data_IF_750710365252
#
_entry.id   IF_750710365252
#
_cell.length_a   1.000
_cell.length_b   1.000
_cell.length_c   1.000
_cell.angle_alpha   90.00
_cell.angle_beta   90.00
_cell.angle_gamma   90.00
#
_symmetry.space_group_name_H-M   'P 1'
#
loop_
_entity.id
_entity.type
_entity.pdbx_description
1 polymer ?
#
# COMPACT_ATOMS: atom_id res chain seq x y z
N UNK A 1 9.50 -24.93 -20.60
CA UNK A 1 10.25 -23.49 -20.76
C UNK A 1 9.57 -22.59 -19.46
N UNK A 2 10.78 -22.15 -18.54
CA UNK A 2 10.20 -21.50 -17.60
C UNK A 2 10.10 -20.28 -17.78
N UNK A 3 8.64 -19.57 -17.21
CA UNK A 3 7.75 -18.37 -17.56
C UNK A 3 8.53 -17.45 -17.00
N UNK A 4 9.03 -16.07 -17.96
CA UNK A 4 9.93 -15.66 -16.77
C UNK A 4 8.61 -14.36 -16.38
N UNK A 5 7.70 -14.20 -16.66
CA UNK A 5 6.54 -13.54 -15.86
C UNK A 5 6.52 -13.89 -14.43
N UNK A 6 6.25 -15.11 -14.10
CA UNK A 6 5.94 -16.04 -13.16
C UNK A 6 6.84 -15.80 -12.10
N UNK A 7 8.63 -15.38 -12.57
CA UNK A 7 9.89 -15.49 -12.31
C UNK A 7 9.62 -13.71 -11.79
N UNK A 8 9.39 -12.83 -12.90
CA UNK A 8 9.39 -11.63 -11.86
C UNK A 8 7.91 -11.39 -11.35
N UNK A 9 7.37 -11.86 -11.62
CA UNK A 9 6.30 -12.05 -10.27
C UNK A 9 6.30 -12.24 -9.13
N UNK A 10 6.59 -13.44 -8.91
CA UNK A 10 7.47 -13.95 -7.42
C UNK A 10 8.74 -13.24 -6.93
N UNK A 11 9.43 -12.37 -7.47
CA UNK A 11 10.49 -11.54 -6.79
C UNK A 11 9.47 -10.30 -6.92
N UNK A 12 8.33 -9.99 -7.02
CA UNK A 12 7.30 -8.50 -6.56
C UNK A 12 6.94 -9.04 -5.21
N UNK A 13 6.54 -10.30 -5.33
CA UNK A 13 5.59 -11.04 -4.29
C UNK A 13 6.60 -11.32 -2.74
N UNK A 14 8.22 -11.77 -3.09
CA UNK A 14 8.73 -11.39 -2.05
C UNK A 14 9.37 -10.59 -1.67
N UNK A 15 9.59 -8.80 -2.51
CA UNK A 15 9.51 -7.68 -2.16
C UNK A 15 8.59 -6.88 -1.15
N UNK A 16 7.20 -7.27 -1.59
CA UNK A 16 6.25 -6.66 -1.00
C UNK A 16 5.73 -7.72 0.36
N UNK A 17 5.90 -8.80 0.03
CA UNK A 17 6.10 -10.11 1.50
C UNK A 17 7.53 -9.00 2.63
N UNK A 18 8.53 -8.67 2.02
CA UNK A 18 9.42 -8.13 3.34
C UNK A 18 9.28 -6.70 3.43
N UNK A 19 8.80 -6.06 2.70
CA UNK A 19 8.42 -4.66 3.12
C UNK A 19 7.11 -4.73 4.25
N UNK A 20 6.24 -4.97 3.34
CA UNK A 20 5.11 -5.37 4.82
C UNK A 20 5.46 -5.96 6.08
N UNK A 21 6.20 -7.10 6.19
CA UNK A 21 6.77 -7.40 7.35
C UNK A 21 7.22 -6.94 8.32
N UNK A 22 8.91 -5.83 7.44
CA UNK A 22 9.46 -4.82 8.08
C UNK A 22 8.59 -3.60 8.61
N UNK A 23 7.30 -3.10 8.11
CA UNK A 23 6.74 -2.27 8.00
C UNK A 23 5.73 -2.47 9.52
N UNK A 24 5.09 -3.91 9.50
CA UNK A 24 4.16 -4.22 10.46
C UNK A 24 5.24 -4.51 11.86
N UNK A 25 6.19 -4.76 11.83
CA UNK A 25 7.24 -4.85 12.73
C UNK A 25 7.69 -3.48 13.57
N UNK A 26 8.13 -2.80 12.67
CA UNK A 26 8.69 -1.30 12.90
C UNK A 26 7.42 -0.92 13.63
N UNK A 27 6.12 -0.57 13.39
CA UNK A 27 5.37 0.04 13.83
C UNK A 27 4.55 -0.91 15.12
N UNK A 28 4.61 -2.15 15.03
CA UNK A 28 4.35 -2.90 16.26
C UNK A 28 5.50 -2.40 17.68
N UNK A 29 6.72 -2.25 17.50
CA UNK A 29 7.67 -1.97 18.26
C UNK A 29 7.87 0.06 18.60
N UNK A 30 7.95 0.61 17.26
CA UNK A 30 7.42 1.73 17.57
C UNK A 30 6.00 2.28 18.39
N UNK A 31 4.82 1.41 18.17
CA UNK A 31 3.38 1.54 19.13
C UNK A 31 3.89 1.01 20.44
N UNK A 32 4.43 -0.01 20.62
CA UNK A 32 4.62 -0.56 22.20
C UNK A 32 5.97 0.46 22.65
N UNK A 33 6.43 0.80 21.93
CA UNK A 33 7.50 1.62 22.81
C UNK A 33 6.85 2.81 23.36
N UNK A 34 6.21 3.44 22.62
CA UNK A 34 5.53 4.51 23.06
C UNK A 34 4.61 4.26 23.72
N UNK A 35 3.61 2.93 24.34
CA UNK A 35 2.84 2.33 25.04
C UNK A 35 3.40 2.17 26.27
N UNK A 36 4.79 1.56 26.75
CA UNK A 36 5.55 1.55 27.73
C UNK A 36 6.27 2.51 28.35
N UNK A 37 7.15 3.77 27.52
CA UNK A 37 7.33 4.62 27.81
C UNK A 37 6.17 5.40 28.82
N UNK A 38 6.33 5.74 30.04
CA UNK A 38 5.01 6.85 30.67
C UNK A 38 5.35 8.29 30.57
N UNK A 39 6.71 8.56 30.15
CA UNK A 39 7.06 9.64 30.40
C UNK A 39 8.55 10.28 29.22
N UNK A 40 8.04 11.43 28.65
CA UNK A 40 8.49 11.63 27.63
C UNK A 40 8.79 13.22 27.83
N UNK A 41 9.95 13.83 28.35
CA UNK A 41 10.55 15.54 28.44
C UNK A 41 9.78 15.95 27.40
N UNK A 42 9.50 15.52 26.27
CA UNK A 42 9.19 16.53 24.71
C UNK A 42 7.66 16.39 24.47
N UNK A 43 6.75 15.46 25.05
CA UNK A 43 5.73 14.78 24.89
C UNK A 43 4.82 15.26 26.54
N UNK A 44 5.25 15.39 27.73
CA UNK A 44 4.52 15.08 29.23
C UNK A 44 4.15 13.79 29.30
N UNK A 45 3.45 13.28 28.58
CA UNK A 45 2.93 12.01 29.03
C UNK A 45 2.45 10.89 27.75
N UNK A 46 3.46 10.17 27.90
CA UNK A 46 3.44 8.77 26.65
C UNK A 46 2.49 7.52 28.09
N UNK A 47 2.08 6.88 27.01
CA UNK A 47 1.07 5.53 27.29
C UNK A 47 0.06 5.68 26.26
N UNK A 48 -1.38 5.60 26.90
CA UNK A 48 -2.60 5.56 26.48
C UNK A 48 -2.68 7.08 25.53
N UNK A 49 -2.43 7.97 26.06
CA UNK A 49 -2.39 9.43 25.35
C UNK A 49 -1.82 9.21 23.92
N UNK A 50 -0.81 7.89 23.60
CA UNK A 50 -0.18 8.00 22.53
C UNK A 50 -1.01 7.91 21.61
N UNK A 51 -2.06 7.20 21.21
CA UNK A 51 -3.53 7.70 20.28
C UNK A 51 -4.14 8.94 20.68
N UNK A 52 -3.46 9.67 21.00
CA UNK A 52 -4.13 10.66 20.14
C UNK A 52 -3.40 12.01 19.75
N UNK A 53 -2.21 11.10 18.99
CA UNK A 53 -1.38 11.83 17.96
C UNK A 53 -1.25 10.93 16.63
N UNK A 54 -2.07 11.95 15.24
CA UNK A 54 -1.93 11.23 13.89
C UNK A 54 -0.99 10.23 13.94
N UNK A 55 0.31 10.62 14.12
CA UNK A 55 1.40 9.97 13.83
C UNK A 55 1.65 8.72 14.35
N UNK A 56 0.65 8.10 15.74
CA UNK A 56 0.66 7.00 15.93
C UNK A 56 -0.55 5.97 15.41
N UNK A 57 -1.48 7.05 14.86
CA UNK A 57 -2.76 6.22 14.74
C UNK A 57 -2.71 5.65 13.14
N UNK A 58 -2.21 6.46 12.40
CA UNK A 58 -1.71 6.42 10.74
C UNK A 58 -0.55 5.63 10.50
N UNK A 59 0.24 5.39 11.65
CA UNK A 59 0.80 3.83 11.35
C UNK A 59 0.49 2.75 11.83
N UNK A 60 -0.63 2.96 12.62
CA UNK A 60 -1.25 1.69 13.58
C UNK A 60 -2.05 1.11 11.93
N UNK A 61 -2.57 2.13 11.11
CA UNK A 61 -3.47 1.80 10.18
C UNK A 61 -2.57 1.65 8.99
N UNK A 62 -1.49 1.79 8.89
CA UNK A 62 -0.43 1.47 7.58
C UNK A 62 0.17 -0.36 7.93
N UNK A 63 0.64 -0.08 9.36
CA UNK A 63 0.59 -1.62 10.04
C UNK A 63 -0.28 -2.81 9.31
N UNK A 64 -1.44 -2.10 10.19
CA UNK A 64 -2.43 -3.25 9.44
C UNK A 64 -2.69 -3.30 8.30
N UNK A 65 -2.65 -2.50 7.42
CA UNK A 65 -3.15 -2.81 6.59
C UNK A 65 -1.68 -3.37 5.21
N UNK A 66 -0.41 -3.44 6.15
CA UNK A 66 0.64 -3.73 5.38
C UNK A 66 0.36 -6.24 5.70
N UNK A 67 -0.25 -5.76 7.26
CA UNK A 67 -0.65 -7.05 7.60
C UNK A 67 -2.00 -7.93 6.62
N UNK A 68 -2.88 -7.39 6.06
CA UNK A 68 -3.98 -6.93 5.28
C UNK A 68 -2.96 -8.04 3.81
N UNK A 69 -1.61 -7.35 3.13
CA UNK A 69 -1.38 -7.90 2.16
C UNK A 69 -0.56 -8.87 2.33
N UNK A 70 0.21 -9.48 3.57
CA UNK A 70 0.81 -10.74 3.37
C UNK A 70 0.44 -12.03 3.31
N UNK A 71 -1.32 -12.28 3.20
CA UNK A 71 -1.53 -13.68 2.61
C UNK A 71 -1.42 -13.91 1.04
N UNK A 72 -1.83 -12.71 0.52
CA UNK A 72 -1.55 -12.38 -0.90
C UNK A 72 -0.11 -12.42 -1.30
N UNK A 73 0.63 -11.90 -0.64
CA UNK A 73 2.31 -12.28 -0.92
C UNK A 73 2.51 -13.23 -0.92
N UNK A 74 2.24 -14.30 0.57
CA UNK A 74 2.47 -15.81 0.17
C UNK A 74 1.65 -16.45 -0.79
N UNK A 75 0.66 -16.50 -1.07
CA UNK A 75 -0.43 -17.23 -2.20
C UNK A 75 0.52 -16.83 -3.39
N UNK A 76 0.83 -15.27 -3.88
CA UNK A 76 1.88 -15.39 -5.12
C UNK A 76 3.12 -15.46 -5.36
N UNK A 77 3.78 -15.59 -3.77
CA UNK A 77 5.03 -16.96 -4.16
C UNK A 77 4.95 -17.98 -4.24
N UNK A 78 3.70 -18.65 -3.89
CA UNK A 78 3.07 -20.51 -4.02
C UNK A 78 2.84 -20.22 -5.35
N UNK A 79 1.53 -19.90 -5.61
CA UNK A 79 0.90 -20.07 -7.23
C UNK A 79 2.04 -19.21 -8.35
N UNK A 80 2.88 -18.15 -8.04
CA UNK A 80 3.40 -17.77 -9.23
C UNK A 80 2.45 -16.27 -9.87
N UNK A 81 1.32 -16.27 -9.15
CA UNK A 81 0.15 -15.17 -9.63
C UNK A 81 -0.12 -14.36 -8.43
N UNK A 82 0.01 -13.17 -8.15
CA UNK A 82 -0.05 -12.28 -7.33
C UNK A 82 -1.42 -11.27 -7.83
N UNK A 83 -2.46 -11.65 -7.25
CA UNK A 83 -3.14 -10.13 -6.78
C UNK A 83 -3.99 -10.23 -5.69
N UNK A 84 -3.80 -8.18 -5.49
CA UNK A 84 -4.04 -8.31 -4.18
C UNK A 84 -6.10 -7.99 -4.96
N UNK A 85 -7.02 -8.02 -3.95
CA UNK A 85 -8.43 -7.35 -3.76
C UNK A 85 -8.09 -5.91 -4.10
N UNK A 86 -9.10 -5.04 -5.50
CA UNK A 86 -9.21 -3.76 -5.18
C UNK A 86 -9.44 -2.96 -3.80
N UNK A 87 -10.30 -3.49 -2.86
CA UNK A 87 -10.54 -2.94 -1.78
C UNK A 87 -9.22 -2.77 -0.91
N UNK A 88 -8.20 -3.97 -1.12
CA UNK A 88 -6.86 -3.86 -0.52
C UNK A 88 -6.01 -2.52 -0.97
N UNK A 89 -6.15 -2.54 -2.37
CA UNK A 89 -5.29 -1.20 -2.69
C UNK A 89 -6.11 -0.07 -2.41
N UNK A 90 -7.21 0.20 -2.00
CA UNK A 90 -7.88 1.55 -1.88
C UNK A 90 -7.71 1.63 -0.34
N UNK A 91 -7.33 0.67 0.44
CA UNK A 91 -6.84 0.87 2.19
C UNK A 91 -5.45 1.37 2.02
N UNK A 92 -4.52 0.26 1.10
CA UNK A 92 -3.42 0.68 0.98
C UNK A 92 -3.01 2.55 0.53
N UNK A 93 -3.76 3.27 -0.69
CA UNK A 93 -4.04 4.49 -0.74
C UNK A 93 -3.99 5.42 0.22
N UNK A 94 -5.15 4.75 1.45
CA UNK A 94 -5.64 5.51 2.36
C UNK A 94 -4.85 5.43 3.27
N UNK A 95 -4.24 4.43 3.63
CA UNK A 95 -2.53 4.13 5.00
C UNK A 95 -1.46 4.84 4.71
N UNK A 96 -1.00 4.75 3.24
CA UNK A 96 0.07 5.77 2.82
C UNK A 96 -0.03 6.94 2.54
N UNK A 97 -1.30 7.64 2.04
CA UNK A 97 -1.42 8.81 2.07
C UNK A 97 -1.49 9.26 3.95
N UNK A 98 -2.05 8.84 4.73
CA UNK A 98 -1.86 8.98 6.14
C UNK A 98 -0.38 9.61 6.60
N UNK A 99 0.33 8.23 6.75
CA UNK A 99 1.79 8.18 6.76
C UNK A 99 2.47 9.38 5.85
N UNK A 100 2.10 9.35 5.18
CA UNK A 100 2.65 10.34 4.29
C UNK A 100 2.71 11.75 4.42
N UNK A 101 1.62 12.03 4.76
CA UNK A 101 1.00 13.51 5.68
C UNK A 101 2.10 13.94 7.06
N UNK A 102 1.71 12.44 7.89
CA UNK A 102 2.66 12.62 8.76
C UNK A 102 3.96 12.68 8.79
N UNK A 103 4.88 12.08 7.69
CA UNK A 103 6.38 12.29 7.51
C UNK A 103 6.28 13.81 6.59
N UNK A 104 5.72 14.05 6.21
CA UNK A 104 5.50 15.93 5.66
C UNK A 104 5.63 16.64 6.58
N UNK A 105 4.77 16.60 7.47
CA UNK A 105 4.61 16.95 8.73
C UNK A 105 5.62 17.62 9.88
N UNK A 106 6.53 15.90 9.87
CA UNK A 106 7.60 15.53 10.60
C UNK A 106 8.73 16.28 10.14
N UNK A 107 8.70 16.27 8.87
CA UNK A 107 10.23 16.55 8.31
C UNK A 107 9.93 18.59 8.11
N UNK A 108 8.94 18.82 7.58
CA UNK A 108 8.47 20.50 7.33
C UNK A 108 8.18 21.35 8.41
N UNK A 109 7.40 20.83 9.31
CA UNK A 109 6.91 21.27 10.28
C UNK A 109 7.42 21.20 12.02
N UNK A 110 7.47 19.81 12.43
CA UNK A 110 7.82 19.40 13.50
C UNK A 110 9.51 19.17 13.87
N UNK A 111 10.37 18.92 12.84
CA UNK A 111 11.76 19.26 13.11
C UNK A 111 11.93 20.56 13.05
N UNK A 112 11.84 20.95 12.18
CA UNK A 112 12.31 22.80 12.46
C UNK A 112 11.50 23.58 13.38
N UNK A 113 10.84 22.97 14.18
CA UNK A 113 10.22 23.69 15.50
C UNK A 113 10.96 22.72 16.10
N UNK A 114 11.06 21.48 16.87
CA UNK A 114 11.58 20.85 17.86
C UNK A 114 12.51 20.10 17.47
N UNK A 115 13.65 20.18 16.55
CA UNK A 115 15.14 19.96 16.06
C UNK A 115 14.59 18.24 15.28
N UNK A 116 15.52 18.37 14.33
CA UNK A 116 15.36 16.97 13.64
C UNK A 116 15.96 15.61 14.28
N UNK A 117 17.18 15.55 15.51
CA UNK A 117 17.60 14.57 16.22
C UNK A 117 16.71 14.18 17.13
N UNK A 118 15.46 14.87 17.14
CA UNK A 118 14.43 14.52 19.06
C UNK A 118 13.56 13.85 17.59
N UNK A 119 12.86 14.24 16.62
CA UNK A 119 12.09 13.72 15.75
C UNK A 119 12.19 13.12 14.99
N UNK A 120 13.43 12.67 14.67
CA UNK A 120 13.99 11.28 13.51
C UNK A 120 15.27 10.52 14.77
N UNK A 121 14.92 10.05 16.12
CA UNK A 121 15.62 9.20 17.15
C UNK A 121 14.65 8.46 17.82
N UNK A 122 15.47 7.25 18.16
CA UNK A 122 14.47 6.13 18.97
C UNK A 122 13.15 5.55 17.91
N UNK A 123 12.67 5.39 18.65
CA UNK A 123 11.31 4.47 18.38
C UNK A 123 10.68 5.68 17.28
N UNK A 124 10.53 6.92 17.63
CA UNK A 124 10.13 8.03 16.89
C UNK A 124 10.55 7.64 15.53
N UNK A 125 11.72 7.24 15.01
CA UNK A 125 12.58 7.09 13.86
C UNK A 125 11.54 6.16 12.98
N UNK A 126 11.36 5.12 13.38
CA UNK A 126 10.54 4.27 12.66
C UNK A 126 8.95 4.94 12.25
N UNK A 127 8.54 5.71 12.99
CA UNK A 127 7.40 6.30 13.24
C UNK A 127 6.95 7.39 12.18
N UNK A 128 8.08 8.35 12.13
CA UNK A 128 8.60 9.37 11.50
C UNK A 128 8.57 9.30 10.09
N UNK A 129 9.96 8.10 9.92
CA UNK A 129 10.62 7.90 8.98
C UNK A 129 10.36 6.95 8.23
N UNK A 130 10.99 5.72 8.70
CA UNK A 130 11.42 4.30 8.27
C UNK A 130 9.67 3.61 7.23
N UNK A 131 8.78 3.66 8.60
CA UNK A 131 7.69 3.15 8.35
C UNK A 131 7.02 3.92 7.05
N UNK A 132 6.82 5.48 7.07
CA UNK A 132 6.28 6.28 5.96
C UNK A 132 7.00 6.04 4.54
N UNK A 133 8.34 5.76 4.70
CA UNK A 133 9.05 5.90 3.16
C UNK A 133 9.27 4.57 2.64
N UNK A 134 9.18 3.42 3.37
CA UNK A 134 8.74 2.11 2.86
C UNK A 134 7.25 1.93 2.68
N UNK A 135 5.95 2.57 2.95
CA UNK A 135 5.00 2.26 2.82
C UNK A 135 4.56 2.95 1.55
N UNK A 136 5.32 4.66 0.89
CA UNK A 136 5.40 4.88 -0.23
C UNK A 136 6.19 4.13 -1.40
N UNK A 137 7.14 3.39 -1.16
CA UNK A 137 8.23 2.72 -2.29
C UNK A 137 7.15 1.38 -1.66
N UNK A 138 6.52 0.68 -1.05
CA UNK A 138 5.95 -0.87 -0.73
C UNK A 138 4.62 -0.35 -2.26
N UNK A 139 3.72 0.54 -1.79
CA UNK A 139 2.80 1.27 -2.73
C UNK A 139 2.71 1.29 -4.11
N UNK A 140 4.09 1.95 -4.19
CA UNK A 140 4.29 2.01 -5.58
C UNK A 140 5.09 0.92 -6.50
N UNK A 141 5.41 -0.34 -5.46
CA UNK A 141 5.89 -1.40 -6.23
C UNK A 141 5.11 -2.37 -5.72
N UNK A 142 3.93 -2.65 -4.90
CA UNK A 142 2.98 -3.66 -5.07
C UNK A 142 2.53 -3.87 -6.44
N UNK A 143 2.45 -5.01 -6.46
CA UNK A 143 1.56 -5.71 -8.13
C UNK A 143 0.32 -5.39 -7.97
N UNK A 144 -0.69 -4.55 -8.19
CA UNK A 144 -1.92 -4.77 -8.99
C UNK A 144 -2.46 -4.19 -10.09
N UNK A 145 -3.28 -4.90 -10.65
CA UNK A 145 -4.01 -4.60 -11.90
C UNK A 145 -4.94 -3.62 -11.75
N UNK A 146 -5.01 -3.21 -10.32
CA UNK A 146 -6.34 -2.36 -9.85
C UNK A 146 -5.54 -1.12 -10.36
N UNK A 147 -6.63 -0.25 -11.19
CA UNK A 147 -6.27 1.81 -11.49
C UNK A 147 -6.82 2.13 -10.60
N UNK A 148 -6.42 3.25 -9.58
CA UNK A 148 -7.57 3.93 -8.57
C UNK A 148 -7.97 5.15 -9.32
N UNK A 149 -9.23 5.04 -9.31
CA UNK A 149 -10.18 5.68 -9.40
C UNK A 149 -10.00 7.20 -8.89
N UNK A 150 -10.50 8.35 -9.55
CA UNK A 150 -10.87 9.28 -8.63
C UNK A 150 -11.76 9.08 -7.48
N UNK A 151 -12.19 8.70 -7.41
CA UNK A 151 -13.60 8.69 -6.25
C UNK A 151 -13.12 7.57 -4.85
N UNK A 152 -12.37 6.28 -5.15
CA UNK A 152 -11.34 5.83 -4.77
C UNK A 152 -10.28 6.31 -3.96
N UNK A 153 -9.76 7.11 -4.78
CA UNK A 153 -8.62 8.11 -4.08
C UNK A 153 -8.96 9.35 -3.05
N UNK A 154 -9.76 9.93 -3.24
CA UNK A 154 -10.74 10.55 -2.25
C UNK A 154 -11.11 9.92 -0.98
N UNK A 155 -11.08 8.81 -0.62
CA UNK A 155 -11.51 8.16 0.37
C UNK A 155 -9.82 8.30 1.10
N UNK A 156 -8.98 8.34 0.68
CA UNK A 156 -7.77 8.81 1.45
C UNK A 156 -8.20 10.01 2.65
N UNK A 157 -8.66 10.61 1.72
CA UNK A 157 -8.70 12.48 2.91
C UNK A 157 -9.58 12.04 4.21
N UNK A 158 -10.31 10.50 4.14
CA UNK A 158 -11.68 10.34 5.56
C UNK A 158 -10.50 10.48 6.78
N UNK A 159 -9.39 10.11 6.83
CA UNK A 159 -8.69 9.57 8.61
C UNK A 159 -7.87 10.86 9.15
N UNK A 160 -7.78 11.98 7.56
CA UNK A 160 -7.25 13.20 7.82
C UNK A 160 -8.49 14.03 8.40
N UNK A 161 -9.59 13.94 7.52
CA UNK A 161 -10.67 14.80 8.17
C UNK A 161 -11.54 14.24 9.58
N UNK A 162 -11.61 13.20 9.59
CA UNK A 162 -11.95 12.18 11.30
C UNK A 162 -10.91 12.96 12.19
N UNK A 163 -9.23 12.91 12.11
CA UNK A 163 -8.72 13.19 12.93
C UNK A 163 -9.01 14.88 12.84
N UNK A 164 -8.99 15.63 11.93
CA UNK A 164 -9.14 17.06 12.19
C UNK A 164 -10.12 17.41 13.06
N UNK A 165 -11.22 16.90 12.68
CA UNK A 165 -12.64 16.89 13.75
C UNK A 165 -12.40 16.51 15.07
N UNK A 166 -11.84 15.60 15.24
CA UNK A 166 -11.32 15.47 16.87
C UNK A 166 -10.58 16.50 17.27
N UNK A 167 -9.31 16.67 16.57
CA UNK A 167 -8.35 17.94 17.06
C UNK A 167 -9.47 19.57 17.51
N UNK A 168 -10.01 19.23 16.47
CA UNK A 168 -10.87 20.73 16.73
C UNK A 168 -11.63 20.64 17.99
N UNK A 169 -12.30 19.62 18.75
CA UNK A 169 -12.86 19.28 19.64
C UNK A 169 -12.04 19.15 20.90
N UNK A 170 -10.90 18.51 20.86
CA UNK A 170 -10.15 18.46 21.51
C UNK A 170 -9.58 18.97 22.08
N UNK A 171 -8.53 19.81 21.33
CA UNK A 171 -7.77 21.15 21.30
C UNK A 171 -8.41 22.24 21.34
N UNK A 172 -9.45 22.43 20.78
CA UNK A 172 -9.93 23.81 20.51
C UNK A 172 -11.02 24.61 21.17
N UNK A 173 -12.14 23.73 21.37
CA UNK A 173 -13.24 23.49 22.02
C UNK A 173 -13.46 23.19 23.43
N UNK A 174 -13.08 21.91 23.76
CA UNK A 174 -12.18 21.71 25.29
C UNK A 174 -11.59 22.35 25.69
N UNK A 175 -10.04 21.91 24.64
CA UNK A 175 -8.89 22.51 25.52
C UNK A 175 -8.43 21.97 26.80
N UNK A 176 -7.04 22.10 26.98
CA UNK A 176 -6.22 21.21 27.75
C UNK A 176 -6.79 21.65 29.06
N UNK A 177 -7.33 23.07 29.48
CA UNK A 177 -7.37 23.11 31.43
C UNK A 177 -8.99 22.25 31.44
N UNK A 178 -9.64 21.92 30.53
CA UNK A 178 -10.96 21.24 30.63
C UNK A 178 -10.59 19.70 30.67
N UNK A 179 -9.48 18.82 31.15
CA UNK A 179 -9.34 18.04 30.28
C UNK A 179 -9.41 17.36 28.70
N UNK A 180 -9.31 18.05 28.04
CA UNK A 180 -8.61 18.16 26.56
C UNK A 180 -7.50 17.67 26.35
N UNK A 181 -7.16 18.08 24.86
CA UNK A 181 -5.48 17.65 24.34
C UNK A 181 -5.00 18.84 24.53
N UNK A 182 -3.48 18.45 24.75
CA UNK A 182 -2.47 19.50 24.32
C UNK A 182 -2.32 19.72 22.44
N UNK A 183 -2.21 21.00 22.28
CA UNK A 183 -1.79 21.29 21.31
C UNK A 183 -0.12 21.11 20.79
N UNK A 184 -0.13 19.60 20.53
CA UNK A 184 1.25 19.16 20.50
C UNK A 184 2.18 19.19 18.70
N UNK A 185 1.29 19.89 17.79
CA UNK A 185 2.08 20.21 16.62
C UNK A 185 1.74 21.98 16.70
N UNK A 186 0.93 22.10 17.72
CA UNK A 186 1.57 23.73 17.37
C UNK A 186 -0.23 24.65 16.72
N UNK A 187 -1.14 23.74 16.03
CA UNK A 187 -1.61 24.21 15.11
C UNK A 187 -2.81 25.20 15.54
N UNK A 188 -3.10 25.42 17.20
CA UNK A 188 -4.18 26.54 17.19
C UNK A 188 -3.36 27.20 18.21
N UNK A 189 -2.33 27.09 18.79
CA UNK A 189 -1.56 28.05 19.59
C UNK A 189 -0.53 28.66 18.69
N UNK A 190 0.15 28.78 17.43
CA UNK A 190 1.40 29.24 17.05
C UNK A 190 0.56 29.52 15.66
N UNK A 191 -0.58 29.14 14.92
CA UNK A 191 -1.14 29.76 13.92
C UNK A 191 -2.72 29.56 14.05
N UNK A 192 -3.53 30.31 13.77
CA UNK A 192 -4.84 30.26 13.82
C UNK A 192 -5.33 29.08 13.10
N UNK A 193 -6.26 28.17 13.70
CA UNK A 193 -6.71 27.05 13.02
C UNK A 193 -7.27 27.15 12.44
N UNK A 194 -8.21 28.19 11.45
CA UNK A 194 -8.02 27.77 10.06
C UNK A 194 -7.17 27.82 9.38
N UNK A 195 -6.34 28.72 9.69
CA UNK A 195 -4.87 28.64 8.59
C UNK A 195 -4.26 27.17 8.61
N UNK A 196 -4.33 26.62 9.78
CA UNK A 196 -3.65 24.63 9.64
C UNK A 196 -4.18 23.96 8.65
N UNK A 197 -5.70 24.39 8.87
CA UNK A 197 -6.58 23.29 8.12
C UNK A 197 -6.66 23.63 6.31
N UNK A 198 -6.47 25.26 5.85
CA UNK A 198 -6.02 25.18 4.60
C UNK A 198 -4.72 24.86 3.85
N UNK A 199 -4.06 24.83 5.09
CA UNK A 199 -2.68 24.10 4.53
C UNK A 199 -2.69 22.21 4.70
N UNK A 200 -3.04 21.55 5.59
CA UNK A 200 -3.41 20.58 5.75
C UNK A 200 -3.84 19.77 4.39
N UNK A 201 -5.15 20.85 4.50
CA UNK A 201 -6.27 19.88 3.92
C UNK A 201 -6.01 19.78 2.22
N UNK A 202 -5.47 21.08 1.48
CA UNK A 202 -4.39 20.84 0.72
C UNK A 202 -3.63 20.34 0.27
N UNK A 203 -2.95 19.80 1.36
CA UNK A 203 -1.17 19.23 0.92
C UNK A 203 -2.16 17.89 1.03
N UNK A 204 -2.86 17.37 1.87
CA UNK A 204 -3.53 15.78 2.21
C UNK A 204 -3.82 15.56 0.68
N UNK A 205 -4.44 16.64 0.14
CA UNK A 205 -5.46 16.64 -1.59
C UNK A 205 -4.06 16.34 -2.65
N UNK A 206 -2.98 16.70 -2.64
CA UNK A 206 -2.21 16.87 -3.16
C UNK A 206 -1.45 16.01 -2.78
N UNK A 207 -0.83 15.02 -2.08
CA UNK A 207 -0.39 13.72 -1.50
C UNK A 207 -1.71 12.77 -2.09
N UNK A 208 -2.76 12.73 -2.15
CA UNK A 208 -3.17 11.62 -2.57
C UNK A 208 -3.43 11.61 -4.06
N UNK A 209 -3.16 12.89 -4.81
CA UNK A 209 -3.26 12.75 -5.88
C UNK A 209 -2.10 12.28 -7.10
N UNK A 210 -0.99 12.86 -6.19
CA UNK A 210 0.57 12.34 -6.19
C UNK A 210 0.50 10.94 -6.11
N UNK A 211 0.21 10.57 -4.99
CA UNK A 211 0.36 9.12 -5.06
C UNK A 211 -0.68 8.07 -5.81
N UNK A 212 -2.16 8.41 -6.06
CA UNK A 212 -2.76 7.86 -7.35
C UNK A 212 -1.86 8.14 -9.06
N UNK A 213 -1.56 9.31 -9.09
CA UNK A 213 -1.05 9.11 -10.48
C UNK A 213 0.64 8.37 -10.38
N UNK A 214 1.31 8.05 -9.15
CA UNK A 214 2.17 7.29 -9.25
C UNK A 214 2.04 6.15 -9.44
N UNK A 215 1.04 5.62 -8.51
CA UNK A 215 0.37 4.20 -8.53
C UNK A 215 0.01 3.89 -9.86
N UNK A 216 -0.88 4.84 -10.58
CA UNK A 216 -1.19 4.13 -11.86
C UNK A 216 -0.56 3.82 -12.85
N UNK A 217 0.76 5.02 -12.88
CA UNK A 217 1.61 5.25 -13.74
C UNK A 217 2.63 3.65 -13.47
N UNK A 218 2.92 3.49 -12.19
CA UNK A 218 3.45 1.96 -12.25
C UNK A 218 2.65 0.76 -12.48
N UNK A 219 1.24 1.10 -12.47
CA UNK A 219 0.61 -0.32 -13.02
C UNK A 219 0.41 -0.28 -14.89
N UNK A 220 0.81 0.59 -14.83
CA UNK A 220 0.37 0.67 -16.57
C UNK A 220 1.69 -0.13 -16.93
N UNK A 221 3.16 1.15 -16.80
CA UNK A 221 4.49 0.49 -16.94
C UNK A 221 4.40 -0.82 -17.00
N UNK A 222 4.41 -1.53 -15.95
CA UNK A 222 4.35 -2.98 -15.88
C UNK A 222 3.50 -3.83 -16.80
N UNK A 223 1.95 -3.23 -16.54
CA UNK A 223 1.18 -4.47 -17.67
C UNK A 223 1.80 -4.19 -19.14
N UNK A 224 2.40 -3.25 -19.14
CA UNK A 224 3.28 -2.71 -20.81
C UNK A 224 4.91 -4.14 -20.94
N UNK A 225 5.12 -3.78 -19.49
CA UNK A 225 6.37 -4.75 -19.64
C UNK A 225 5.77 -6.76 -19.81
N UNK A 226 5.15 -6.65 -19.02
CA UNK A 226 4.80 -7.82 -18.83
C UNK A 226 3.82 -8.51 -20.08
N UNK A 227 3.13 -7.78 -20.80
CA UNK A 227 2.87 -7.84 -22.25
C UNK A 227 3.38 -8.32 -23.05
N UNK A 228 4.88 -7.30 -23.15
CA UNK A 228 6.31 -7.51 -23.58
C UNK A 228 6.85 -8.71 -23.67
N UNK A 229 7.25 -9.14 -22.14
CA UNK A 229 7.60 -10.49 -22.25
C UNK A 229 7.03 -11.88 -22.57
N UNK A 230 5.43 -11.68 -22.72
CA UNK A 230 4.39 -12.63 -23.22
C UNK A 230 4.83 -12.73 -24.37
N UNK A 231 4.96 -11.44 -25.40
CA UNK A 231 5.42 -11.26 -26.67
C UNK A 231 6.25 -12.19 -26.50
N UNK A 232 7.64 -11.73 -26.75
CA UNK A 232 8.96 -12.15 -26.44
C UNK A 232 8.83 -13.75 -26.39
N UNK A 233 8.23 -14.05 -25.39
CA UNK A 233 8.37 -15.73 -25.02
C UNK A 233 8.05 -16.09 -26.09
N UNK A 234 6.62 -16.14 -26.65
CA UNK A 234 5.21 -16.74 -27.65
C UNK A 234 5.73 -16.36 -28.90
N UNK A 235 6.15 -15.37 -29.22
CA UNK A 235 6.31 -14.60 -30.78
C UNK A 235 6.59 -15.79 -31.95
N UNK A 236 5.29 -15.81 -32.49
CA UNK A 236 5.38 -16.96 -33.64
C UNK A 236 5.08 -18.24 -33.32
N UNK A 237 4.59 -18.72 -31.76
CA UNK A 237 4.18 -19.92 -31.28
C UNK A 237 2.77 -20.28 -31.63
N UNK A 238 2.14 -21.48 -31.70
CA UNK A 238 1.01 -21.71 -31.73
C UNK A 238 0.30 -21.83 -30.98
N UNK A 239 -1.27 -20.93 -30.71
CA UNK A 239 -1.68 -20.33 -29.48
C UNK A 239 -2.40 -21.53 -28.51
N UNK A 240 -2.44 -22.76 -29.39
CA UNK A 240 -2.59 -23.98 -28.34
C UNK A 240 -1.50 -24.11 -27.78
N UNK A 241 -0.16 -24.10 -28.50
CA UNK A 241 0.89 -24.67 -27.90
C UNK A 241 1.14 -23.74 -26.69
N UNK A 242 1.26 -22.49 -26.83
CA UNK A 242 1.25 -21.44 -25.75
C UNK A 242 0.36 -22.07 -24.75
N UNK A 243 -1.11 -22.10 -24.60
CA UNK A 243 -1.34 -22.04 -23.80
C UNK A 243 -1.81 -23.67 -22.91
N UNK A 244 -1.02 -24.39 -23.59
CA UNK A 244 -0.34 -25.96 -23.12
C UNK A 244 0.15 -25.96 -22.40
N UNK A 245 1.66 -25.14 -23.24
CA UNK A 245 3.27 -24.62 -22.24
C UNK A 245 2.69 -23.97 -20.75
N UNK A 246 1.74 -23.03 -21.11
CA UNK A 246 1.64 -22.14 -19.84
C UNK A 246 0.41 -23.34 -18.81
N UNK A 247 -0.14 -23.75 -19.01
CA UNK A 247 -1.14 -25.13 -18.24
C UNK A 247 -0.25 -25.98 -18.10
N UNK A 248 1.07 -26.30 -18.64
CA UNK A 248 1.20 -27.22 -17.79
C UNK A 248 2.84 -26.82 -17.08
N UNK A 249 3.10 -25.41 -17.43
CA UNK A 249 3.81 -25.08 -16.43
C UNK A 249 3.51 -24.28 -15.28
N UNK A 250 2.34 -24.12 -14.99
CA UNK A 250 1.50 -24.01 -14.03
C UNK A 250 0.50 -25.30 -12.80
N UNK A 251 0.54 -26.34 -13.84
CA UNK A 251 0.32 -27.80 -13.24
C UNK A 251 1.77 -28.13 -12.43
N UNK A 252 2.69 -28.45 -13.11
CA UNK A 252 3.95 -28.60 -12.34
C UNK A 252 4.48 -27.48 -11.34
N UNK A 253 4.44 -26.19 -11.17
CA UNK A 253 4.68 -25.03 -10.16
C UNK A 253 3.52 -25.31 -9.05
N UNK A 254 2.21 -25.20 -9.58
CA UNK A 254 0.93 -25.03 -8.61
C UNK A 254 0.95 -26.55 -7.69
N UNK A 255 1.34 -27.05 -6.53
CA UNK A 255 1.36 -27.91 -6.00
C UNK A 255 0.42 -27.86 -5.23
N UNK A 256 -1.18 -27.17 -5.83
CA UNK A 256 -2.26 -26.78 -5.05
C UNK A 256 -3.91 -27.82 -6.05
N UNK A 257 -4.58 -28.17 -5.43
CA UNK A 257 -5.56 -29.25 -5.56
C UNK A 257 -6.74 -27.85 -6.57
N UNK A 258 -6.54 -26.36 -6.72
CA UNK A 258 -6.84 -25.55 -6.91
C UNK A 258 -6.60 -25.08 -8.49
N UNK A 259 -7.29 -25.04 -9.44
CA UNK A 259 -6.71 -24.25 -10.98
C UNK A 259 -6.74 -23.14 -10.81
N UNK A 260 -5.37 -22.10 -11.05
CA UNK A 260 -5.60 -20.82 -11.09
C UNK A 260 -5.52 -20.31 -12.77
N UNK A 261 -6.79 -19.71 -13.79
CA UNK A 261 -6.22 -19.39 -14.91
C UNK A 261 -5.98 -17.99 -14.72
N UNK A 262 -4.58 -17.61 -15.33
CA UNK A 262 -4.44 -16.27 -15.20
C UNK A 262 -5.14 -15.15 -15.81
N UNK A 263 -5.87 -14.29 -15.67
CA UNK A 263 -6.71 -13.97 -16.22
C UNK A 263 -5.61 -12.82 -17.29
N UNK A 264 -4.36 -12.42 -17.18
CA UNK A 264 -3.37 -12.04 -18.45
C UNK A 264 -2.90 -13.37 -19.58
N UNK A 265 -3.35 -14.56 -19.12
CA UNK A 265 -3.33 -15.25 -19.80
C UNK A 265 -4.28 -15.11 -21.22
N UNK A 266 -5.95 -15.19 -20.22
CA UNK A 266 -6.59 -15.29 -21.34
C UNK A 266 -7.05 -14.10 -21.83
N UNK A 267 -6.16 -12.31 -21.27
CA UNK A 267 -6.58 -11.59 -22.14
C UNK A 267 -5.15 -11.52 -23.37
N UNK A 268 -4.05 -12.15 -23.22
CA UNK A 268 -3.01 -12.43 -24.37
C UNK A 268 -3.78 -13.74 -25.62
N UNK A 269 -4.56 -14.81 -25.19
CA UNK A 269 -5.52 -15.60 -26.02
C UNK A 269 -6.27 -14.83 -26.59
N UNK A 270 -6.85 -14.02 -26.10
CA UNK A 270 -8.00 -12.91 -26.86
C UNK A 270 -7.31 -11.98 -28.17
N UNK A 271 -6.11 -11.52 -27.44
CA UNK A 271 -5.40 -10.62 -28.64
C UNK A 271 -4.76 -11.09 -29.73
N UNK A 272 -4.45 -12.37 -29.57
CA UNK A 272 -3.82 -13.47 -30.50
C UNK A 272 -4.09 -14.39 -30.82
N UNK A 273 -5.91 -14.72 -30.85
CA UNK A 273 -6.75 -15.37 -31.44
C UNK A 273 -7.28 -14.66 -33.22
N UNK A 274 -6.54 -14.21 -33.30
CA UNK A 274 -7.59 -13.29 -34.82
C UNK A 274 -9.07 -13.71 -35.14
N UNK A 275 -9.52 -14.23 -34.41
CA UNK A 275 -10.78 -14.40 -34.06
C UNK A 275 -11.40 -13.28 -32.76
N UNK A 276 -12.60 -12.76 -32.70
CA UNK A 276 -13.18 -12.40 -31.66
C UNK A 276 -13.26 -13.25 -30.15
N UNK A 277 -12.27 -14.16 -29.44
CA UNK A 277 -12.38 -15.13 -29.07
C UNK A 277 -13.00 -14.40 -27.82
N UNK A 278 -14.16 -15.14 -26.81
CA UNK A 278 -14.83 -15.36 -25.62
C UNK A 278 -14.29 -15.21 -24.55
N UNK A 279 -13.66 -14.89 -23.58
CA UNK A 279 -13.06 -15.13 -22.30
C UNK A 279 -13.35 -16.07 -21.73
N UNK A 280 -15.01 -16.46 -21.87
CA UNK A 280 -15.12 -18.27 -21.65
C UNK A 280 -14.83 -19.36 -22.39
N UNK A 281 -14.34 -18.79 -23.48
CA UNK A 281 -13.86 -19.72 -24.18
C UNK A 281 -12.47 -20.00 -24.51
N UNK A 282 -11.57 -19.20 -23.80
CA UNK A 282 -10.18 -18.88 -23.77
C UNK A 282 -9.84 -19.42 -22.26
N UNK A 283 -11.16 -19.73 -21.49
CA UNK A 283 -10.97 -20.56 -20.02
C UNK A 283 -10.76 -21.57 -20.55
N UNK A 284 -11.97 -22.20 -21.30
CA UNK A 284 -12.29 -23.67 -21.23
C UNK A 284 -11.20 -24.40 -21.87
N UNK A 285 -10.23 -23.60 -23.09
CA UNK A 285 -9.06 -24.13 -23.66
C UNK A 285 -7.61 -24.18 -22.49
N UNK A 286 -7.86 -23.52 -22.05
CA UNK A 286 -6.52 -23.53 -20.57
C UNK A 286 -6.94 -24.48 -19.91
N UNK A 287 -7.98 -24.79 -19.20
CA UNK A 287 -8.38 -25.75 -18.49
C UNK A 287 -8.33 -27.09 -19.21
N UNK A 288 -9.22 -27.35 -20.41
CA UNK A 288 -8.60 -28.83 -21.07
C UNK A 288 -6.77 -28.57 -21.33
N UNK A 289 -6.53 -27.91 -21.89
CA UNK A 289 -4.58 -28.08 -21.49
C UNK A 289 -4.11 -28.13 -20.07
N UNK A 290 -4.51 -27.38 -18.75
CA UNK A 290 -4.43 -27.63 -17.62
C UNK A 290 -5.03 -29.54 -17.32
N UNK A 291 -5.46 -29.91 -17.82
CA UNK A 291 -6.31 -31.24 -17.43
C UNK A 291 -5.92 -32.62 -18.14
N UNK A 292 -5.12 -32.12 -19.09
CA UNK A 292 -4.65 -32.92 -20.08
C UNK A 292 -3.26 -33.37 -19.54
N UNK A 293 -3.28 -34.47 -19.06
CA UNK A 293 -2.28 -35.28 -18.35
C UNK A 293 -0.37 -35.02 -18.83
#
# INVERSE_FOLDING_TARGET
MKDPAIKSNRMQCLFALISASIVAACVCVGVTMNLVTLYDENFDHMGIRTFCMFTVDSNILAGLTMLLCIPYTVDGLRTGYYHLPDWVVVMMHIAVTAVSLTFLVSLFILAPIKGFMLIFSGSRFFLHGVCPVLCIVAFCCFINSHLLRLKESLLALIPVAVYAVVYLVMVVFIGEEHGGWNDFYGFATRVPIWVSLLVILPLTFGIVMLLRLGHNKCCLLRRSKDAELYRAAYSGADLNEVVENMARSHKKELKTNNIVIPAQTIGYMIQNSGDDMDPAEGCRRYLEAYLKE
#
